data_IF_847739803504
#
_entry.id   IF_847739803504
#
_cell.length_a   1.000
_cell.length_b   1.000
_cell.length_c   1.000
_cell.angle_alpha   90.00
_cell.angle_beta   90.00
_cell.angle_gamma   90.00
#
_symmetry.space_group_name_H-M   'P 1'
#
loop_
_entity.id
_entity.type
_entity.pdbx_description
1 polymer ?
#
# COMPACT_ATOMS: atom_id res chain seq x y z
N UNK A 1 16.69 11.81 18.28
CA UNK A 1 15.73 11.65 16.70
C UNK A 1 15.46 10.39 16.09
N UNK A 2 14.14 10.11 15.99
CA UNK A 2 14.26 8.47 15.39
C UNK A 2 14.16 8.18 14.22
N UNK A 3 14.85 8.84 13.59
CA UNK A 3 15.48 9.20 12.23
C UNK A 3 14.34 8.60 11.44
N UNK A 4 12.91 8.72 11.64
CA UNK A 4 11.22 8.55 10.88
C UNK A 4 11.03 9.96 10.84
N UNK A 5 10.55 10.49 9.59
CA UNK A 5 10.18 11.78 9.57
C UNK A 5 8.54 11.02 8.67
N UNK A 6 7.82 11.63 9.38
CA UNK A 6 6.16 11.83 8.52
C UNK A 6 6.24 12.65 7.41
N UNK A 7 6.50 13.04 6.39
CA UNK A 7 6.86 13.63 5.48
C UNK A 7 4.65 14.00 4.60
N UNK A 8 3.94 13.67 5.64
CA UNK A 8 2.82 13.77 5.19
C UNK A 8 1.88 14.67 6.46
N UNK A 9 2.34 14.65 7.33
CA UNK A 9 2.26 15.45 8.25
C UNK A 9 2.42 17.36 7.92
N UNK A 10 1.71 17.85 8.05
CA UNK A 10 1.67 18.92 7.37
C UNK A 10 1.22 20.06 8.24
N UNK A 11 0.44 19.03 9.62
CA UNK A 11 -0.18 19.77 10.82
C UNK A 11 0.56 20.46 11.66
N UNK A 12 0.10 21.70 12.48
CA UNK A 12 0.63 22.52 13.47
C UNK A 12 1.50 21.27 14.85
N UNK A 13 2.79 21.31 14.74
CA UNK A 13 3.45 20.55 15.47
C UNK A 13 4.81 19.06 15.04
N UNK A 14 3.87 19.30 13.48
CA UNK A 14 4.79 17.62 13.17
C UNK A 14 6.33 17.84 12.56
N UNK A 15 6.70 16.82 13.00
CA UNK A 15 7.88 16.76 12.82
C UNK A 15 8.43 17.74 11.43
N UNK A 16 8.16 17.75 10.82
CA UNK A 16 8.49 18.26 8.99
C UNK A 16 7.96 19.77 9.36
N UNK A 17 7.61 20.19 10.21
CA UNK A 17 7.24 21.57 10.46
C UNK A 17 8.76 22.18 11.40
N UNK A 18 9.05 21.17 11.96
CA UNK A 18 10.18 21.61 12.94
C UNK A 18 11.81 21.22 12.61
N UNK A 19 11.74 20.98 11.36
CA UNK A 19 12.78 21.39 10.31
C UNK A 19 13.08 22.62 9.82
N UNK A 20 14.25 23.06 9.90
CA UNK A 20 14.15 24.24 9.04
C UNK A 20 13.93 24.20 7.69
N UNK A 21 13.30 25.05 7.25
CA UNK A 21 12.47 25.30 6.17
C UNK A 21 13.04 24.95 4.71
N UNK A 22 14.47 24.87 4.94
CA UNK A 22 15.28 24.77 3.87
C UNK A 22 15.69 22.95 3.30
N UNK A 23 16.05 22.54 4.72
CA UNK A 23 15.72 20.99 5.22
C UNK A 23 14.25 19.94 4.67
N UNK A 24 13.17 21.13 5.58
CA UNK A 24 11.94 20.29 4.70
C UNK A 24 11.43 20.23 3.50
N UNK A 25 11.58 21.54 2.56
CA UNK A 25 11.98 21.53 1.05
C UNK A 25 13.07 20.88 0.38
N UNK A 26 14.16 20.22 1.27
CA UNK A 26 14.68 19.34 0.79
C UNK A 26 14.14 17.75 0.48
N UNK A 27 13.65 17.51 1.84
CA UNK A 27 13.13 16.38 1.89
C UNK A 27 11.80 16.13 0.95
N UNK A 28 10.83 17.43 0.73
CA UNK A 28 9.73 16.72 0.22
C UNK A 28 10.25 17.01 -1.85
N UNK A 29 11.24 17.48 -1.99
CA UNK A 29 11.69 17.57 -3.17
C UNK A 29 12.77 16.43 -3.59
N UNK A 30 13.26 15.24 -2.52
CA UNK A 30 13.96 14.03 -2.76
C UNK A 30 12.67 12.94 -2.76
N UNK A 31 11.36 13.15 -2.31
CA UNK A 31 10.88 12.18 -2.77
C UNK A 31 9.71 12.42 -3.32
N UNK A 32 9.96 13.02 -4.12
CA UNK A 32 8.86 13.01 -5.64
C UNK A 32 8.55 11.32 -5.99
N UNK A 33 7.17 10.58 -5.93
CA UNK A 33 6.86 9.67 -6.47
C UNK A 33 7.29 9.34 -7.91
N UNK A 34 8.24 8.10 -7.38
CA UNK A 34 8.69 7.64 -9.46
C UNK A 34 6.72 7.22 -9.57
N UNK A 35 6.64 8.17 -10.49
CA UNK A 35 5.35 7.29 -11.20
C UNK A 35 6.10 6.53 -12.11
N UNK A 36 5.98 4.94 -11.90
CA UNK A 36 6.16 3.98 -12.82
C UNK A 36 4.84 4.07 -13.68
N UNK A 37 5.38 4.28 -15.35
CA UNK A 37 4.88 4.30 -16.40
C UNK A 37 3.68 3.37 -16.55
N UNK A 38 2.55 3.40 -15.66
CA UNK A 38 1.37 2.53 -15.65
C UNK A 38 0.85 3.86 -16.72
N UNK A 39 0.25 3.06 -17.99
CA UNK A 39 -0.26 3.80 -18.96
C UNK A 39 -1.69 4.85 -18.35
N UNK A 40 -1.28 6.43 -18.28
CA UNK A 40 -1.75 6.92 -17.39
C UNK A 40 -3.19 7.20 -18.49
N UNK A 41 -3.33 6.79 -19.40
CA UNK A 41 -4.66 6.74 -19.99
C UNK A 41 -5.75 5.92 -20.37
N UNK A 42 -4.98 4.92 -19.82
CA UNK A 42 -5.55 3.47 -19.29
C UNK A 42 -6.58 3.51 -18.02
N UNK A 43 -5.86 4.53 -17.17
CA UNK A 43 -5.87 4.37 -15.72
C UNK A 43 -6.72 5.41 -15.81
N UNK A 44 -6.62 6.48 -16.54
CA UNK A 44 -8.05 7.85 -16.97
C UNK A 44 -9.22 7.43 -17.30
N UNK A 45 -9.14 6.42 -18.65
CA UNK A 45 -10.34 5.78 -19.23
C UNK A 45 -11.15 4.81 -18.21
N UNK A 46 -10.38 3.98 -16.94
CA UNK A 46 -11.39 3.67 -16.29
C UNK A 46 -11.78 4.39 -14.70
N UNK A 47 -11.12 5.51 -14.73
CA UNK A 47 -11.41 6.43 -13.84
C UNK A 47 -12.70 7.42 -14.37
N UNK A 48 -12.32 7.72 -15.97
CA UNK A 48 -13.76 8.53 -16.56
C UNK A 48 -15.13 7.61 -16.45
N UNK A 49 -14.89 6.17 -16.70
CA UNK A 49 -15.83 5.01 -16.19
C UNK A 49 -16.22 5.01 -14.99
N UNK A 50 -16.23 5.54 -13.68
CA UNK A 50 -16.50 5.46 -12.41
C UNK A 50 -16.60 6.72 -12.01
N UNK A 51 -16.89 8.30 -12.91
CA UNK A 51 -16.93 9.26 -12.04
C UNK A 51 -18.53 9.79 -12.96
N UNK A 52 -19.19 9.11 -13.93
CA UNK A 52 -20.52 9.35 -14.59
C UNK A 52 -21.39 8.87 -13.83
N UNK A 53 -22.32 9.76 -13.83
CA UNK A 53 -23.55 9.64 -13.49
C UNK A 53 -24.12 9.33 -11.81
N UNK A 54 -24.88 9.31 -11.14
CA UNK A 54 -25.25 9.71 -9.66
C UNK A 54 -27.02 9.35 -10.05
N UNK A 55 -27.38 9.39 -11.01
CA UNK A 55 -28.94 9.29 -11.63
C UNK A 55 -29.57 7.58 -11.93
N UNK A 56 -28.77 6.87 -11.61
CA UNK A 56 -28.50 5.40 -12.28
C UNK A 56 -27.75 4.32 -11.82
N UNK A 57 -27.14 4.42 -10.60
CA UNK A 57 -26.05 4.04 -10.19
C UNK A 57 -25.81 2.56 -10.32
N UNK A 58 -27.08 2.01 -10.16
CA UNK A 58 -26.54 -0.05 -10.73
C UNK A 58 -27.05 -0.22 -12.62
N UNK A 59 -27.72 0.77 -13.18
CA UNK A 59 -27.40 0.60 -15.02
C UNK A 59 -25.83 1.12 -15.31
N UNK A 60 -25.29 2.12 -14.68
CA UNK A 60 -23.83 2.67 -14.81
C UNK A 60 -22.97 1.92 -14.54
N UNK A 61 -23.16 0.97 -13.61
CA UNK A 61 -21.88 -0.27 -13.18
C UNK A 61 -22.62 -1.52 -13.92
N UNK A 62 -22.98 -1.55 -14.45
CA UNK A 62 -23.81 -2.95 -15.49
C UNK A 62 -22.75 -2.20 -16.79
N UNK A 63 -23.31 -0.95 -17.31
CA UNK A 63 -22.46 -0.40 -18.63
C UNK A 63 -21.28 -0.51 -18.48
N UNK A 64 -20.52 -0.12 -17.55
CA UNK A 64 -19.26 -0.05 -16.94
C UNK A 64 -19.02 -1.12 -17.26
N UNK A 65 -18.97 -2.28 -16.46
CA UNK A 65 -18.75 -3.76 -16.30
C UNK A 65 -18.43 -4.57 -17.71
N UNK A 66 -19.82 -3.85 -18.37
CA UNK A 66 -19.91 -4.48 -19.73
C UNK A 66 -18.81 -3.46 -20.99
N UNK A 67 -18.47 -2.46 -20.88
CA UNK A 67 -17.49 -1.84 -21.15
C UNK A 67 -16.26 -2.30 -21.07
N UNK A 68 -15.55 -2.76 -19.56
CA UNK A 68 -14.61 -3.32 -19.54
C UNK A 68 -14.69 -4.67 -20.10
N UNK A 69 -15.02 -5.64 -20.17
CA UNK A 69 -15.20 -6.77 -20.34
C UNK A 69 -15.41 -6.79 -22.20
N UNK A 70 -16.21 -5.49 -22.89
CA UNK A 70 -15.97 -5.92 -24.48
C UNK A 70 -14.73 -5.13 -24.81
N UNK A 71 -14.27 -4.38 -23.92
CA UNK A 71 -12.74 -3.38 -24.14
C UNK A 71 -11.75 -4.29 -24.86
N UNK A 72 -11.79 -5.81 -24.87
CA UNK A 72 -10.99 -6.98 -24.76
C UNK A 72 -9.36 -6.17 -25.41
N UNK A 73 -8.57 -5.47 -23.95
CA UNK A 73 -7.33 -5.49 -24.09
C UNK A 73 -6.78 -6.83 -24.04
N UNK A 74 -6.98 -7.72 -25.74
CA UNK A 74 -6.14 -8.82 -24.94
C UNK A 74 -4.96 -9.55 -25.20
N UNK A 75 -5.12 -8.75 -23.89
CA UNK A 75 -3.64 -9.16 -23.04
C UNK A 75 -3.90 -10.29 -21.90
N UNK A 76 -3.54 -11.06 -21.64
CA UNK A 76 -3.32 -12.18 -20.35
C UNK A 76 -2.75 -11.54 -19.29
N UNK A 77 -2.49 -10.53 -19.17
CA UNK A 77 -2.29 -9.70 -18.19
C UNK A 77 -2.71 -8.72 -17.64
N UNK A 78 -3.87 -8.42 -18.39
CA UNK A 78 -4.56 -6.44 -17.50
C UNK A 78 -5.15 -7.08 -16.81
N UNK A 79 -3.88 -6.28 -15.35
CA UNK A 79 -4.31 -6.70 -13.91
C UNK A 79 -5.04 -5.39 -13.34
N UNK A 80 -5.03 -4.62 -14.45
CA UNK A 80 -5.89 -2.85 -14.23
C UNK A 80 -6.89 -3.47 -14.57
N UNK A 81 -7.33 -3.47 -15.86
CA UNK A 81 -8.93 -4.16 -16.01
C UNK A 81 -9.23 -5.03 -14.80
N UNK A 82 -8.60 -6.15 -14.07
CA UNK A 82 -9.43 -7.38 -13.32
C UNK A 82 -9.65 -6.58 -12.07
N UNK A 83 -8.61 -5.60 -11.55
CA UNK A 83 -8.64 -4.59 -10.23
C UNK A 83 -10.02 -4.28 -10.57
N UNK A 84 -10.32 -3.65 -11.26
CA UNK A 84 -11.15 -2.39 -11.92
C UNK A 84 -12.59 -3.43 -12.19
N UNK A 85 -12.54 -4.13 -12.69
CA UNK A 85 -13.46 -5.65 -13.03
C UNK A 85 -13.96 -5.65 -11.14
N UNK A 86 -13.24 -6.58 -10.74
CA UNK A 86 -13.08 -6.65 -9.00
C UNK A 86 -14.12 -5.76 -8.30
N UNK A 87 -13.74 -4.48 -8.35
CA UNK A 87 -14.35 -3.08 -7.79
C UNK A 87 -15.30 -3.08 -8.48
N UNK A 88 -15.58 -2.74 -9.36
CA UNK A 88 -17.67 -2.79 -10.06
C UNK A 88 -18.42 -3.83 -9.71
N UNK A 89 -17.53 -5.09 -9.67
CA UNK A 89 -18.52 -6.22 -9.50
C UNK A 89 -19.28 -5.93 -7.85
N UNK A 90 -17.66 -6.25 -6.59
CA UNK A 90 -18.15 -5.71 -5.24
C UNK A 90 -19.55 -4.99 -5.31
N UNK A 91 -19.22 -3.97 -5.82
CA UNK A 91 -19.91 -2.70 -5.81
C UNK A 91 -20.90 -3.42 -6.55
N UNK A 92 -21.67 -3.76 -7.57
CA UNK A 92 -22.63 -4.25 -8.22
C UNK A 92 -23.37 -5.18 -7.51
N UNK A 93 -22.82 -6.20 -7.05
CA UNK A 93 -23.28 -7.33 -6.33
C UNK A 93 -23.33 -7.90 -4.72
N UNK A 94 -22.21 -6.91 -4.54
CA UNK A 94 -22.25 -6.98 -2.63
C UNK A 94 -22.62 -5.41 -2.23
N UNK A 95 -23.30 -4.90 -2.85
CA UNK A 95 -23.14 -3.09 -2.08
C UNK A 95 -23.26 -3.02 -0.31
N UNK A 96 -24.10 -4.14 0.00
CA UNK A 96 -23.99 -3.89 1.30
C UNK A 96 -22.76 -3.91 1.89
N UNK A 97 -21.66 -4.29 1.40
CA UNK A 97 -19.92 -4.16 2.01
C UNK A 97 -19.63 -3.05 2.15
N UNK A 98 -20.45 -1.88 1.20
CA UNK A 98 -19.86 -0.83 1.30
C UNK A 98 -20.62 0.22 2.34
N UNK A 99 -21.87 -0.32 3.19
CA UNK A 99 -22.80 0.56 4.05
C UNK A 99 -21.96 0.55 5.65
N UNK A 100 -22.96 1.47 5.96
CA UNK A 100 -22.52 2.01 7.37
C UNK A 100 -23.20 0.63 8.59
N UNK A 101 -24.32 -0.09 8.36
CA UNK A 101 -24.55 -0.78 8.31
C UNK A 101 -23.90 -2.41 8.63
N UNK A 102 -23.41 -2.42 7.32
CA UNK A 102 -22.17 -3.86 7.16
C UNK A 102 -20.83 -3.05 7.81
N UNK A 103 -20.32 -1.98 8.22
CA UNK A 103 -19.31 -1.60 8.83
C UNK A 103 -19.24 -1.61 10.27
N UNK A 104 -20.94 -1.60 10.78
CA UNK A 104 -20.93 -1.66 12.26
C UNK A 104 -20.31 -3.13 12.37
N UNK A 105 -20.95 -4.21 11.45
CA UNK A 105 -21.08 -5.46 11.67
C UNK A 105 -19.85 -6.30 11.26
N UNK A 106 -19.49 -6.16 9.95
CA UNK A 106 -18.38 -7.60 9.49
C UNK A 106 -17.21 -6.72 10.40
N UNK A 107 -16.14 -7.43 10.51
CA UNK A 107 -14.65 -7.69 11.23
C UNK A 107 -13.95 -6.56 9.84
N UNK A 108 -12.54 -6.53 10.45
CA UNK A 108 -11.47 -6.09 9.73
C UNK A 108 -11.21 -7.13 8.60
N UNK A 109 -10.96 -8.50 8.93
CA UNK A 109 -10.86 -9.67 8.62
C UNK A 109 -12.09 -10.00 7.06
N UNK A 110 -12.77 -9.46 7.19
CA UNK A 110 -14.40 -9.24 6.36
C UNK A 110 -13.81 -8.64 5.57
N UNK A 111 -13.30 -7.63 5.09
CA UNK A 111 -12.94 -6.86 4.35
C UNK A 111 -11.55 -7.01 3.58
N UNK A 112 -10.64 -7.33 4.27
CA UNK A 112 -9.62 -8.35 3.86
C UNK A 112 -9.80 -9.37 2.97
N UNK A 113 -10.84 -10.63 3.54
CA UNK A 113 -10.79 -11.64 2.31
C UNK A 113 -12.08 -11.39 1.49
N UNK A 114 -12.99 -10.12 1.77
CA UNK A 114 -14.15 -10.08 0.55
C UNK A 114 -14.03 -8.96 -0.31
N UNK A 115 -12.97 -8.41 -0.07
CA UNK A 115 -12.84 -7.33 -1.18
C UNK A 115 -11.04 -7.00 -1.29
N UNK A 116 -9.77 -6.71 0.03
CA UNK A 116 -9.13 -6.42 -0.48
C UNK A 116 -7.96 -7.26 -0.81
N UNK A 117 -8.19 -8.64 -0.22
CA UNK A 117 -7.42 -9.89 -0.51
C UNK A 117 -7.54 -9.98 -2.17
N UNK A 118 -8.10 -10.16 -2.80
CA UNK A 118 -8.36 -10.00 -4.26
C UNK A 118 -7.37 -9.30 -4.79
N UNK A 119 -7.84 -7.69 -4.80
CA UNK A 119 -6.96 -6.50 -5.60
C UNK A 119 -5.48 -7.01 -4.91
N UNK A 120 -5.56 -6.82 -3.75
CA UNK A 120 -3.90 -6.92 -4.06
C UNK A 120 -3.37 -8.62 -4.38
N UNK A 121 -3.86 -9.63 -4.40
CA UNK A 121 -3.05 -10.20 -5.19
C UNK A 121 -3.34 -10.29 -6.76
N UNK A 122 -4.26 -9.87 -7.20
CA UNK A 122 -4.60 -9.20 -8.64
C UNK A 122 -3.15 -8.18 -9.08
N UNK A 123 -2.82 -7.30 -8.34
CA UNK A 123 -1.98 -6.28 -8.55
C UNK A 123 -0.63 -7.14 -8.40
N UNK A 124 0.06 -8.18 -7.59
CA UNK A 124 0.94 -9.33 -7.86
C UNK A 124 1.33 -9.71 -8.56
N UNK A 125 -0.55 -10.14 -9.11
CA UNK A 125 -0.48 -11.47 -10.40
C UNK A 125 0.90 -11.46 -11.20
N UNK A 126 1.51 -12.66 -11.30
CA UNK A 126 2.77 -12.69 -12.23
C UNK A 126 3.93 -12.00 -12.27
N UNK A 127 3.79 -11.32 -10.86
CA UNK A 127 5.22 -11.15 -10.24
C UNK A 127 5.67 -12.01 -9.39
N UNK A 128 6.75 -11.62 -9.05
CA UNK A 128 7.62 -12.80 -7.78
C UNK A 128 7.25 -12.00 -6.72
N UNK A 129 6.44 -10.79 -6.58
CA UNK A 129 6.08 -10.76 -5.00
C UNK A 129 4.96 -11.77 -4.81
N UNK A 130 5.03 -12.12 -3.26
CA UNK A 130 3.62 -12.99 -3.00
C UNK A 130 3.45 -12.02 -2.04
N UNK A 131 1.72 -12.17 -1.42
CA UNK A 131 1.37 -11.78 -0.40
C UNK A 131 0.96 -12.58 0.26
N UNK A 132 1.24 -12.35 2.07
CA UNK A 132 1.80 -13.71 2.87
C UNK A 132 0.35 -12.59 3.99
N UNK A 133 -0.29 -13.05 4.05
CA UNK A 133 -1.70 -12.89 4.71
C UNK A 133 -2.08 -13.28 6.41
N UNK A 134 -2.20 -12.47 7.19
CA UNK A 134 -2.45 -13.28 8.78
C UNK A 134 -1.65 -12.31 9.81
N UNK A 135 -1.86 -13.08 10.94
CA UNK A 135 -0.81 -12.60 11.76
C UNK A 135 0.50 -12.99 11.75
N UNK A 136 1.00 -12.08 10.94
CA UNK A 136 2.31 -12.92 10.50
C UNK A 136 3.47 -11.68 10.81
N UNK A 137 4.76 -12.91 11.41
CA UNK A 137 5.93 -11.88 12.27
C UNK A 137 6.78 -12.21 10.93
N UNK A 138 7.97 -11.19 10.87
CA UNK A 138 8.88 -11.14 10.23
C UNK A 138 10.26 -11.86 10.77
N UNK A 139 11.16 -12.72 10.56
CA UNK A 139 11.91 -13.19 11.24
C UNK A 139 13.32 -12.57 11.49
N UNK A 140 13.71 -11.26 10.10
CA UNK A 140 14.07 -10.09 10.90
C UNK A 140 13.92 -9.28 12.16
N UNK A 141 12.63 -8.59 11.65
CA UNK A 141 11.95 -8.14 12.85
C UNK A 141 12.28 -8.92 14.25
N UNK A 142 11.94 -9.94 14.45
CA UNK A 142 11.85 -11.06 15.58
C UNK A 142 13.48 -11.03 16.15
N UNK A 143 14.60 -10.95 15.67
CA UNK A 143 15.90 -10.75 15.72
C UNK A 143 16.73 -9.36 16.07
N UNK A 144 15.35 -8.32 15.55
CA UNK A 144 15.68 -7.08 16.30
C UNK A 144 14.75 -6.80 16.87
N UNK A 145 14.39 -7.93 17.66
CA UNK A 145 13.58 -7.49 18.77
C UNK A 145 12.40 -6.87 18.68
N UNK A 146 11.78 -6.48 17.48
CA UNK A 146 10.03 -6.31 17.10
C UNK A 146 9.00 -7.74 17.13
N UNK A 147 8.98 -7.59 17.64
CA UNK A 147 7.16 -8.35 18.10
C UNK A 147 6.06 -8.40 17.13
N UNK A 148 6.34 -7.05 16.02
CA UNK A 148 5.32 -7.29 15.68
C UNK A 148 4.73 -8.20 14.64
N UNK A 149 2.98 -8.16 14.39
CA UNK A 149 2.58 -9.08 13.90
C UNK A 149 1.59 -7.85 12.52
N UNK A 150 1.99 -8.54 11.54
CA UNK A 150 1.99 -7.34 10.27
C UNK A 150 0.53 -8.47 9.47
N UNK A 151 -0.87 -7.64 9.22
CA UNK A 151 -1.55 -8.09 8.57
C UNK A 151 -1.57 -8.86 7.10
N UNK A 152 -0.40 -7.87 6.45
CA UNK A 152 0.04 -8.15 5.06
C UNK A 152 1.28 -8.24 5.33
N UNK A 153 2.58 -9.05 4.72
CA UNK A 153 3.71 -9.24 4.33
C UNK A 153 3.82 -9.22 2.75
N UNK A 154 4.65 -8.49 2.48
CA UNK A 154 5.17 -9.01 0.81
C UNK A 154 6.13 -9.46 0.67
N UNK A 155 6.54 -10.88 0.00
CA UNK A 155 7.43 -11.16 0.76
C UNK A 155 8.07 -11.76 -1.09
N UNK A 156 9.36 -11.56 -1.57
CA UNK A 156 10.01 -12.23 -2.86
C UNK A 156 10.86 -13.60 -2.22
N UNK A 157 10.43 -14.50 -3.13
CA UNK A 157 11.02 -15.88 -2.98
C UNK A 157 12.33 -15.65 -3.57
N UNK A 158 14.08 -16.25 -2.76
CA UNK A 158 14.86 -16.00 -3.46
C UNK A 158 15.58 -17.60 -3.70
N UNK A 159 14.73 -18.76 -3.38
CA UNK A 159 14.64 -19.32 -4.16
C UNK A 159 13.65 -20.72 -3.96
N UNK A 160 13.62 -21.82 -4.65
CA UNK A 160 12.52 -22.81 -4.44
C UNK A 160 12.15 -23.24 -3.76
N UNK A 161 12.92 -23.88 -2.64
CA UNK A 161 12.79 -24.11 -1.42
C UNK A 161 11.96 -23.50 -0.25
N UNK A 162 11.35 -22.02 -0.52
CA UNK A 162 10.90 -20.90 0.56
C UNK A 162 11.83 -20.92 1.73
N UNK A 163 12.74 -21.44 1.67
CA UNK A 163 13.63 -20.82 3.04
C UNK A 163 14.09 -19.52 3.33
N UNK A 164 14.74 -19.20 1.74
CA UNK A 164 14.79 -17.93 1.21
C UNK A 164 13.66 -16.68 1.45
N UNK A 165 13.28 -16.18 1.80
CA UNK A 165 12.18 -14.74 1.53
C UNK A 165 12.76 -13.76 2.22
N UNK A 166 12.98 -12.68 0.70
CA UNK A 166 12.43 -11.14 1.21
C UNK A 166 11.55 -10.55 1.69
N UNK A 167 11.69 -9.86 2.67
CA UNK A 167 10.46 -8.66 3.33
C UNK A 167 10.65 -7.77 2.07
N UNK A 168 9.77 -7.40 1.50
CA UNK A 168 9.65 -6.16 0.46
C UNK A 168 8.73 -4.99 0.69
N UNK A 169 7.86 -5.41 1.61
CA UNK A 169 6.63 -5.06 1.66
C UNK A 169 5.74 -5.03 3.26
N UNK A 170 5.36 -4.23 3.40
CA UNK A 170 4.18 -4.87 4.68
C UNK A 170 3.11 -3.83 4.12
N UNK A 171 1.97 -4.40 4.92
CA UNK A 171 0.42 -3.41 5.12
C UNK A 171 -0.12 -3.97 6.37
N UNK A 172 -0.77 -2.56 6.82
CA UNK A 172 -2.03 -2.91 8.18
C UNK A 172 -3.50 -2.20 7.28
N UNK A 173 -4.67 -3.37 7.99
CA UNK A 173 -5.63 -2.63 7.40
C UNK A 173 -6.36 -2.37 8.80
N UNK A 174 -6.92 -1.29 8.29
CA UNK A 174 -8.46 -0.90 9.60
C UNK A 174 -9.92 -0.95 9.10
N UNK A 175 -10.48 -1.47 9.64
CA UNK A 175 -11.92 -1.18 9.64
C UNK A 175 -12.09 0.18 10.06
N UNK A 176 -11.65 0.98 11.24
CA UNK A 176 -12.19 2.25 11.21
C UNK A 176 -11.05 3.15 11.44
N UNK A 177 -10.86 4.43 10.16
CA UNK A 177 -10.19 4.96 10.65
C UNK A 177 -9.83 5.89 12.06
N UNK A 178 -9.33 5.92 13.57
CA UNK A 178 -8.66 6.95 14.34
C UNK A 178 -7.57 7.38 14.16
N UNK A 179 -7.49 8.55 14.28
CA UNK A 179 -5.93 9.13 13.94
C UNK A 179 -4.62 7.99 14.60
N UNK A 180 -5.14 7.78 16.29
CA UNK A 180 -4.71 7.45 16.89
C UNK A 180 -4.15 5.55 16.60
N UNK A 181 -5.40 4.97 16.15
CA UNK A 181 -4.93 3.41 15.12
C UNK A 181 -4.16 3.74 13.88
N UNK A 182 -4.53 4.62 13.01
CA UNK A 182 -3.70 5.20 11.66
C UNK A 182 -2.28 5.26 12.26
N UNK A 183 -1.88 6.39 13.21
CA UNK A 183 -0.61 6.40 13.59
C UNK A 183 0.27 5.28 13.92
N UNK A 184 -0.59 4.46 15.21
CA UNK A 184 -0.43 2.82 15.70
C UNK A 184 0.37 2.02 14.36
N UNK A 185 -0.71 1.68 13.59
CA UNK A 185 -0.69 1.09 12.34
C UNK A 185 0.64 1.34 11.38
N UNK A 186 0.70 2.66 11.36
CA UNK A 186 2.23 3.72 10.43
C UNK A 186 2.95 3.47 10.94
N UNK A 187 3.18 3.59 12.51
CA UNK A 187 4.60 3.77 13.37
C UNK A 187 4.97 2.23 13.22
N UNK A 188 4.05 1.00 13.33
CA UNK A 188 3.99 -0.38 13.30
C UNK A 188 4.77 -0.48 11.65
N UNK A 189 4.43 -0.10 10.57
CA UNK A 189 4.51 -0.73 9.40
C UNK A 189 5.61 0.08 8.99
N UNK A 190 6.25 1.40 9.30
CA UNK A 190 7.28 2.11 9.66
C UNK A 190 8.52 1.18 10.15
N UNK A 191 8.76 0.92 10.85
CA UNK A 191 9.78 0.01 12.34
C UNK A 191 9.91 -1.16 11.32
N UNK A 192 8.59 -1.82 10.96
CA UNK A 192 8.95 -3.03 10.50
C UNK A 192 9.96 -3.03 9.18
N UNK A 193 9.39 -1.86 8.19
CA UNK A 193 9.62 -1.75 6.87
C UNK A 193 11.25 -1.04 7.25
N UNK A 194 12.11 -0.61 7.56
CA UNK A 194 13.08 -0.07 8.39
C UNK A 194 13.83 -1.26 8.37
N UNK A 195 13.05 -2.14 9.58
CA UNK A 195 14.22 -3.21 10.00
C UNK A 195 14.29 -4.46 8.52
N UNK A 196 13.64 -4.05 7.72
CA UNK A 196 13.61 -5.02 6.02
C UNK A 196 14.59 -4.23 5.63
N UNK A 197 14.53 -2.93 5.44
CA UNK A 197 15.47 -2.20 4.43
C UNK A 197 16.95 -2.58 4.79
N UNK A 198 17.22 -2.23 6.32
CA UNK A 198 18.82 -2.54 7.17
C UNK A 198 18.91 -4.28 6.46
N UNK A 199 18.51 -4.96 6.98
CA UNK A 199 19.06 -6.52 6.35
C UNK A 199 18.88 -6.53 4.94
N UNK A 200 18.20 -6.11 3.91
CA UNK A 200 18.45 -6.23 2.39
C UNK A 200 19.53 -4.90 2.04
N UNK A 201 20.11 -4.03 3.26
CA UNK A 201 21.41 -3.76 2.85
C UNK A 201 22.64 -4.47 3.30
N UNK A 202 22.28 -5.20 4.00
CA UNK A 202 23.67 -6.00 4.68
C UNK A 202 23.62 -7.26 3.82
N UNK A 203 23.14 -7.80 3.10
CA UNK A 203 22.89 -9.15 2.23
C UNK A 203 23.75 -8.50 0.83
N UNK A 204 23.47 -6.97 0.76
CA UNK A 204 24.23 -6.94 -0.45
C UNK A 204 24.82 -5.69 -0.46
N UNK A 205 26.38 -6.19 0.02
CA UNK A 205 27.52 -5.20 0.50
C UNK A 205 28.07 -3.99 -0.60
N UNK A 206 27.80 -5.18 -1.88
CA UNK A 206 28.45 -4.22 -2.77
C UNK A 206 27.50 -3.12 -3.49
N UNK A 207 26.30 -2.62 -2.92
CA UNK A 207 24.98 -1.54 -3.04
C UNK A 207 25.78 -0.07 -2.87
N UNK A 208 25.85 0.70 -3.95
CA UNK A 208 26.91 2.11 -3.11
C UNK A 208 25.52 2.97 -2.94
N UNK A 209 26.01 4.07 -1.93
CA UNK A 209 25.25 4.87 -0.97
C UNK A 209 24.21 5.30 -2.16
N UNK A 210 24.33 5.54 -3.39
CA UNK A 210 23.56 5.95 -3.94
C UNK A 210 22.25 5.68 -4.57
N UNK A 211 22.74 4.18 -4.93
CA UNK A 211 21.77 2.90 -4.72
C UNK A 211 20.83 2.41 -3.79
N UNK A 212 21.65 2.76 -2.57
CA UNK A 212 20.54 2.49 -1.35
C UNK A 212 19.83 4.02 -0.94
N UNK A 213 20.14 4.91 -1.59
CA UNK A 213 19.33 6.28 -1.43
C UNK A 213 17.74 5.99 -2.45
N UNK A 214 18.16 5.29 -3.50
CA UNK A 214 17.21 4.75 -4.36
C UNK A 214 16.53 3.22 -3.61
N UNK A 215 16.64 2.74 -3.02
CA UNK A 215 16.00 2.01 -2.26
C UNK A 215 14.74 2.15 -1.89
N UNK A 216 13.43 1.25 -2.05
CA UNK A 216 12.13 1.99 -1.70
C UNK A 216 11.53 0.19 -1.19
N UNK A 217 10.80 1.02 0.09
CA UNK A 217 9.83 -0.49 0.59
C UNK A 217 8.62 0.34 0.51
N UNK A 218 8.08 -0.46 -0.31
CA UNK A 218 6.55 -0.16 0.15
C UNK A 218 5.71 -0.72 1.44
N UNK A 219 5.08 0.41 1.70
CA UNK A 219 4.15 -0.18 3.25
C UNK A 219 2.60 0.99 2.62
N UNK A 220 1.34 -0.04 3.23
CA UNK A 220 0.71 0.66 3.14
C UNK A 220 -0.35 0.49 4.69
N UNK A 221 -1.08 1.55 4.93
CA UNK A 221 -1.97 1.71 5.91
C UNK A 221 -3.20 1.56 5.32
N UNK A 222 -4.23 0.36 4.86
CA UNK A 222 -5.75 0.53 4.53
C UNK A 222 -7.05 1.05 5.57
N UNK A 223 -7.70 1.91 5.48
CA UNK A 223 -8.82 1.47 6.06
C UNK A 223 -9.96 1.82 5.30
N UNK A 224 -11.27 1.21 6.05
CA UNK A 224 -12.24 -0.01 4.89
C UNK A 224 -12.97 1.74 5.09
N UNK A 225 -12.78 2.70 4.70
CA UNK A 225 -13.39 4.38 4.60
C UNK A 225 -13.82 4.26 3.02
N UNK A 226 -14.66 3.42 2.67
CA UNK A 226 -15.02 3.70 0.79
C UNK A 226 -16.00 4.30 0.90
N UNK A 227 -15.79 5.79 0.52
CA UNK A 227 -16.86 6.85 0.01
C UNK A 227 -17.16 6.68 -1.26
N UNK A 228 -18.12 6.58 -1.86
CA UNK A 228 -18.76 6.47 -3.24
C UNK A 228 -17.49 7.43 -4.44
N UNK A 229 -17.72 8.47 -3.68
CA UNK A 229 -16.71 9.08 -4.57
C UNK A 229 -15.43 9.44 -4.85
N UNK A 230 -14.62 8.71 -3.52
CA UNK A 230 -13.00 8.71 -3.39
C UNK A 230 -12.41 7.03 -2.87
N UNK A 231 -12.53 6.08 -4.03
CA UNK A 231 -11.83 5.36 -4.38
C UNK A 231 -9.81 5.68 -3.77
N UNK A 232 -9.60 6.47 -3.96
CA UNK A 232 -8.43 7.52 -3.97
C UNK A 232 -7.69 7.70 -2.38
N UNK A 233 -9.08 7.75 -1.63
CA UNK A 233 -8.55 8.18 -0.14
C UNK A 233 -8.57 6.94 0.93
N UNK A 234 -8.95 5.50 0.19
CA UNK A 234 -8.75 4.21 1.12
C UNK A 234 -6.97 3.89 1.26
N UNK A 235 -6.13 4.13 -0.01
CA UNK A 235 -4.95 3.59 -0.14
C UNK A 235 -4.66 5.53 0.42
N UNK A 236 -4.56 5.97 1.64
CA UNK A 236 -3.66 6.62 1.99
C UNK A 236 -2.16 7.30 2.02
N UNK A 237 -1.78 6.42 1.26
CA UNK A 237 -0.09 6.47 0.23
C UNK A 237 0.40 4.83 0.64
N UNK A 238 1.29 4.87 -0.79
CA UNK A 238 2.49 3.79 -0.55
C UNK A 238 3.46 5.17 -0.37
N UNK A 239 3.93 4.44 0.87
CA UNK A 239 5.38 5.41 1.30
C UNK A 239 6.60 4.46 0.85
N UNK A 240 7.75 5.62 0.54
CA UNK A 240 8.72 5.05 0.30
C UNK A 240 10.15 5.96 0.97
N UNK A 241 10.41 5.11 1.75
CA UNK A 241 11.72 5.38 2.54
C UNK A 241 13.06 5.18 1.89
N UNK A 242 13.97 6.03 1.54
CA UNK A 242 15.35 5.91 1.36
C UNK A 242 16.17 4.98 2.60
N UNK A 243 16.51 4.68 2.36
CA UNK A 243 17.93 3.69 3.40
C UNK A 243 18.91 4.91 3.45
N UNK A 244 18.80 5.61 4.74
CA UNK A 244 19.50 6.87 4.88
C UNK A 244 21.11 6.26 5.78
N UNK A 245 22.46 6.22 5.14
CA UNK A 245 23.59 5.71 5.90
C UNK A 245 23.21 6.00 7.17
N UNK A 246 24.14 4.55 7.90
CA UNK A 246 24.15 4.68 9.44
C UNK A 246 24.77 5.62 10.22
N UNK A 247 23.74 5.95 11.25
CA UNK A 247 24.21 6.93 12.24
C UNK A 247 25.03 6.35 13.31
N UNK A 248 26.73 6.08 12.74
CA UNK A 248 27.77 5.67 14.19
C UNK A 248 27.75 7.33 14.71
N UNK A 249 27.84 6.96 15.75
CA UNK A 249 27.91 8.55 16.76
C UNK A 249 26.68 9.02 16.66
N UNK A 250 25.76 8.80 18.00
CA UNK A 250 25.24 9.46 19.31
C UNK A 250 24.70 8.98 20.67
N UNK A 251 25.92 8.17 21.63
CA UNK A 251 25.79 8.29 22.72
C UNK A 251 25.28 9.82 23.10
#
# INVERSE_FOLDING_TARGET
MNGILDMTDKTTGSQLLQLLEEASQACQNRFVPIQKAVNSGTIQKYKDLLVLNEDSYRKFRKISLNHIKYLRIHNEYDIVGDAYQHILKAHLYSPDLFTEKARGFLSEQDYIIKFWGYLIETVFRSSSVMAHWGDTISSYSVENGLHARMDLRLIVQLDDSFKEVLDVGNAEFAKKETDSKYYKDLLKAVISSKIHLNELVKDFPGMTQEKVKNLQMPLCVVSARIKSTLWYEGIRQLYYFPCCSPIRNCL
#
